data_IF_726395092461
#
_entry.id   IF_726395092461
#
_cell.length_a   1.000
_cell.length_b   1.000
_cell.length_c   1.000
_cell.angle_alpha   90.00
_cell.angle_beta   90.00
_cell.angle_gamma   90.00
#
_symmetry.space_group_name_H-M   'P 1'
#
loop_
_entity.id
_entity.type
_entity.pdbx_description
1 polymer ?
#
# COMPACT_ATOMS: atom_id res chain seq x y z
N UNK A 1 14.65 16.86 4.44
CA UNK A 1 14.81 15.77 3.04
C UNK A 1 14.37 14.47 3.57
N UNK A 2 13.15 14.13 3.23
CA UNK A 2 12.61 12.22 3.34
C UNK A 2 13.66 11.48 3.09
N UNK A 3 13.80 10.54 3.71
CA UNK A 3 14.55 9.36 3.48
C UNK A 3 14.43 8.16 2.94
N UNK A 4 14.99 7.93 1.87
CA UNK A 4 13.77 7.10 1.14
C UNK A 4 14.13 5.36 2.04
N UNK A 5 13.01 4.82 2.48
CA UNK A 5 13.10 4.06 3.71
C UNK A 5 12.58 2.86 2.51
N UNK A 6 13.37 1.96 2.54
CA UNK A 6 12.30 0.56 1.55
C UNK A 6 12.52 -0.51 2.81
N UNK A 7 11.01 -1.25 3.08
CA UNK A 7 11.24 -1.69 4.43
C UNK A 7 11.31 -3.47 4.48
N UNK A 8 12.33 -4.07 5.18
CA UNK A 8 12.76 -4.78 5.19
C UNK A 8 11.82 -6.35 6.16
N UNK A 9 12.05 -7.39 5.58
CA UNK A 9 11.45 -8.84 6.15
C UNK A 9 11.39 -8.89 7.79
N UNK A 10 9.94 -8.87 8.40
CA UNK A 10 9.70 -8.71 9.59
C UNK A 10 9.83 -7.20 10.23
N UNK A 11 9.87 -6.32 9.41
CA UNK A 11 9.40 -4.99 10.01
C UNK A 11 8.23 -4.97 9.76
N UNK A 12 7.55 -3.73 10.87
CA UNK A 12 6.36 -3.36 10.43
C UNK A 12 5.79 -2.84 8.98
N UNK A 13 4.98 -2.97 8.47
CA UNK A 13 4.55 -2.35 7.43
C UNK A 13 4.00 -1.05 7.27
N UNK A 14 4.56 -0.16 6.39
CA UNK A 14 4.71 1.39 6.25
C UNK A 14 2.88 1.47 6.14
N UNK A 15 2.40 2.56 6.88
CA UNK A 15 0.92 2.81 7.09
C UNK A 15 0.60 3.17 5.47
N UNK A 16 -0.47 2.59 4.65
CA UNK A 16 -1.01 2.88 3.39
C UNK A 16 -1.96 3.15 3.62
N UNK A 17 -2.80 4.07 3.14
CA UNK A 17 -4.05 5.04 3.07
C UNK A 17 -4.54 4.94 1.58
N UNK A 18 -5.66 4.33 1.23
CA UNK A 18 -5.87 4.37 -0.59
C UNK A 18 -7.32 4.51 -0.48
N UNK A 19 -7.62 5.54 -1.63
CA UNK A 19 -9.05 5.61 -2.17
C UNK A 19 -9.30 4.60 -2.74
N UNK A 20 -10.23 3.82 -2.47
CA UNK A 20 -10.99 2.71 -3.45
C UNK A 20 -12.04 3.45 -4.50
N UNK A 21 -11.88 2.46 -5.58
CA UNK A 21 -12.56 2.83 -7.10
C UNK A 21 -14.28 2.62 -6.46
N UNK A 22 -14.98 3.50 -6.98
CA UNK A 22 -16.11 3.44 -6.45
C UNK A 22 -16.61 4.11 -5.20
N UNK A 23 -15.52 4.69 -4.19
CA UNK A 23 -15.93 5.75 -3.07
C UNK A 23 -15.18 4.61 -1.61
N UNK A 24 -15.04 5.64 -0.96
CA UNK A 24 -14.46 5.00 0.31
C UNK A 24 -12.84 5.28 0.46
N UNK A 25 -12.53 4.58 1.72
CA UNK A 25 -10.98 4.38 1.77
C UNK A 25 -10.29 2.93 2.28
N UNK A 26 -9.16 2.73 1.42
CA UNK A 26 -8.68 1.44 2.14
C UNK A 26 -7.54 2.54 3.16
N UNK A 27 -7.32 1.00 4.42
CA UNK A 27 -6.10 1.84 5.27
C UNK A 27 -5.42 -0.01 5.79
N UNK A 28 -4.23 0.41 5.36
CA UNK A 28 -3.67 -0.88 5.58
C UNK A 28 -3.61 -1.75 7.81
N UNK A 29 -3.66 -0.61 8.39
CA UNK A 29 -3.35 -0.61 9.64
C UNK A 29 -5.12 -1.61 10.05
N UNK A 30 -5.84 -1.33 9.54
CA UNK A 30 -7.36 -1.71 9.30
C UNK A 30 -7.43 -3.41 9.64
N UNK A 31 -6.32 -3.86 8.62
CA UNK A 31 -6.30 -5.08 7.84
C UNK A 31 -5.70 -5.94 9.20
N UNK A 32 -5.13 -5.45 10.28
CA UNK A 32 -4.54 -6.31 11.17
C UNK A 32 -5.17 -7.58 11.60
N UNK A 33 -4.12 -8.94 11.35
CA UNK A 33 -4.59 -10.28 11.91
C UNK A 33 -5.25 -10.66 10.64
N UNK A 34 -4.86 -10.37 9.34
CA UNK A 34 -5.32 -10.70 7.94
C UNK A 34 -3.95 -10.74 7.43
N UNK A 35 -3.67 -11.82 6.17
CA UNK A 35 -2.75 -11.64 5.16
C UNK A 35 -3.32 -10.76 4.17
N UNK A 36 -2.67 -10.07 3.52
CA UNK A 36 -2.33 -9.25 2.94
C UNK A 36 -1.57 -9.20 1.83
N UNK A 37 -1.76 -9.09 0.50
CA UNK A 37 -0.58 -8.39 -0.71
C UNK A 37 -0.95 -7.32 -1.41
N UNK A 38 -0.24 -6.44 -1.04
CA UNK A 38 -0.27 -4.98 -1.92
C UNK A 38 0.66 -5.01 -3.13
N UNK A 39 -0.17 -4.78 -4.28
CA UNK A 39 0.68 -4.99 -5.52
C UNK A 39 0.27 -3.67 -6.28
N UNK A 40 1.74 -3.48 -6.72
CA UNK A 40 1.94 -1.88 -7.47
C UNK A 40 1.81 -2.17 -8.93
N UNK A 41 0.94 -1.41 -9.41
CA UNK A 41 0.68 -1.59 -11.15
C UNK A 41 0.80 -0.19 -11.43
N UNK A 42 1.19 0.01 -12.77
CA UNK A 42 1.54 0.85 -13.24
C UNK A 42 -0.03 1.37 -13.82
N UNK A 43 -0.67 2.50 -14.51
CA UNK A 43 -1.98 2.87 -14.47
C UNK A 43 -2.27 1.91 -16.05
N UNK A 44 -3.44 1.49 -15.81
CA UNK A 44 -3.93 0.25 -17.23
C UNK A 44 -3.54 1.23 -18.65
N UNK A 45 -2.78 0.44 -19.11
CA UNK A 45 -2.74 1.41 -20.78
C UNK A 45 -1.91 3.00 -20.84
N UNK A 46 -0.78 3.00 -20.04
CA UNK A 46 0.08 3.82 -19.52
C UNK A 46 1.47 3.26 -19.89
N UNK A 47 2.57 4.21 -20.68
CA UNK A 47 3.86 3.84 -20.64
C UNK A 47 4.15 4.28 -18.73
N UNK A 48 4.99 2.87 -18.24
CA UNK A 48 5.52 2.78 -16.74
C UNK A 48 6.70 3.72 -16.75
#
# INVERSE_FOLDING_TARGET
MTELHIPTVGESAPPIVAAVTGGGQFDLSAQRGKWVVIYFYPRANTPG
#
